data_IF_609403783115
#
_entry.id   IF_609403783115
#
_cell.length_a   1.000
_cell.length_b   1.000
_cell.length_c   1.000
_cell.angle_alpha   90.00
_cell.angle_beta   90.00
_cell.angle_gamma   90.00
#
_symmetry.space_group_name_H-M   'P 1'
#
loop_
_entity.id
_entity.type
_entity.pdbx_description
1 polymer ?
#
# COMPACT_ATOMS: atom_id res chain seq x y z
N UNK A 1 -10.72 -12.90 8.31
CA UNK A 1 -11.13 -11.96 9.22
C UNK A 1 -9.86 -10.55 7.62
N UNK A 2 -9.94 -9.47 7.76
CA UNK A 2 -9.69 -8.51 6.75
C UNK A 2 -9.56 -7.38 7.62
N UNK A 3 -8.49 -6.84 7.05
CA UNK A 3 -7.87 -5.47 7.13
C UNK A 3 -8.01 -4.65 6.42
N UNK A 4 -9.13 -3.40 6.80
CA UNK A 4 -9.07 -2.80 5.92
C UNK A 4 -8.89 -1.13 6.44
N UNK A 5 -8.21 -0.60 5.10
CA UNK A 5 -7.82 1.03 5.68
C UNK A 5 -8.65 1.58 3.96
N UNK A 6 -9.27 2.66 4.50
CA UNK A 6 -10.04 3.94 3.32
C UNK A 6 -9.98 5.03 3.43
N UNK A 7 -9.49 5.78 2.56
CA UNK A 7 -9.48 7.50 2.30
C UNK A 7 -9.76 8.23 1.12
N UNK A 8 -10.15 9.08 1.50
CA UNK A 8 -10.74 10.08 0.21
C UNK A 8 -9.27 11.09 -0.38
N UNK A 9 -8.90 10.46 -1.56
CA UNK A 9 -7.43 11.51 -1.74
C UNK A 9 -8.72 12.87 -2.53
N UNK A 10 -8.01 13.90 -2.55
CA UNK A 10 -9.10 15.04 -3.14
C UNK A 10 -7.64 15.01 -4.40
N UNK A 11 -8.03 14.43 -5.33
CA UNK A 11 -6.75 14.43 -6.38
C UNK A 11 -7.36 13.30 -7.88
N UNK A 12 -7.15 13.50 -8.70
CA UNK A 12 -7.43 12.46 -9.81
C UNK A 12 -7.51 11.51 -9.60
N UNK A 13 -8.06 10.25 -10.04
CA UNK A 13 -7.81 8.97 -9.75
C UNK A 13 -6.59 8.29 -10.57
N UNK A 14 -6.04 9.19 -12.01
CA UNK A 14 -4.90 8.55 -12.83
C UNK A 14 -3.66 8.91 -11.76
N UNK A 15 -3.89 10.29 -11.26
CA UNK A 15 -2.58 10.50 -10.21
C UNK A 15 -2.56 9.76 -8.92
N UNK A 16 -3.68 9.04 -8.49
CA UNK A 16 -3.67 8.96 -7.17
C UNK A 16 -3.08 7.00 -7.43
N UNK A 17 -3.53 6.96 -8.44
CA UNK A 17 -3.28 4.67 -9.05
C UNK A 17 -1.44 5.18 -9.26
N UNK A 18 -1.10 6.21 -9.96
CA UNK A 18 -0.19 6.31 -10.56
C UNK A 18 1.42 6.41 -9.37
N UNK A 19 0.40 6.99 -8.06
CA UNK A 19 1.28 7.43 -7.02
C UNK A 19 1.20 5.89 -6.60
N UNK A 20 0.96 4.47 -6.20
CA UNK A 20 1.16 3.53 -6.32
C UNK A 20 1.88 2.67 -7.10
N UNK A 21 2.00 3.33 -8.46
CA UNK A 21 2.66 2.03 -9.72
C UNK A 21 4.12 2.79 -9.96
N UNK A 22 4.11 3.53 -9.59
CA UNK A 22 5.64 4.30 -9.89
C UNK A 22 6.27 4.78 -8.54
N UNK A 23 7.49 3.86 -8.71
CA UNK A 23 7.80 3.75 -7.25
C UNK A 23 9.07 5.07 -6.96
N UNK A 24 9.30 6.38 -8.18
CA UNK A 24 10.17 7.38 -7.88
C UNK A 24 8.93 7.82 -7.24
N UNK A 25 7.75 7.62 -7.09
CA UNK A 25 6.51 8.77 -6.10
C UNK A 25 6.13 7.58 -5.10
N UNK A 26 6.31 6.36 -4.78
CA UNK A 26 5.56 5.41 -3.97
C UNK A 26 7.05 5.92 -2.81
N UNK A 27 7.93 5.85 -2.97
CA UNK A 27 9.20 5.56 -2.41
C UNK A 27 9.45 7.39 -1.13
N UNK A 28 8.46 8.03 -2.01
CA UNK A 28 8.56 9.51 -1.07
C UNK A 28 6.92 9.21 0.49
N UNK A 29 6.50 8.31 0.07
CA UNK A 29 5.54 7.97 1.58
C UNK A 29 5.12 6.67 1.64
N UNK A 30 6.05 5.73 1.02
CA UNK A 30 5.66 4.03 1.97
C UNK A 30 6.82 3.32 1.55
N UNK A 31 7.41 2.60 0.90
CA UNK A 31 8.74 2.00 1.05
C UNK A 31 9.59 2.91 0.45
N UNK A 32 11.44 2.57 0.66
CA UNK A 32 12.20 3.78 0.24
C UNK A 32 13.23 2.92 -1.26
N UNK A 33 12.83 1.69 -1.53
CA UNK A 33 13.53 1.31 -2.73
C UNK A 33 12.45 0.41 -3.60
N UNK A 34 12.54 -0.04 -4.70
CA UNK A 34 11.85 -0.85 -5.34
C UNK A 34 12.31 -1.25 -6.85
N UNK A 35 12.50 -2.30 -7.12
CA UNK A 35 13.18 -3.37 -8.60
C UNK A 35 12.27 -2.37 -9.24
N UNK A 36 11.74 -2.27 -8.98
CA UNK A 36 10.42 -1.98 -10.86
C UNK A 36 9.50 -1.19 -10.34
N UNK A 37 8.42 -0.93 -11.68
CA UNK A 37 7.24 -0.51 -11.37
C UNK A 37 5.88 -1.75 -11.10
N UNK A 38 5.25 -1.60 -10.63
CA UNK A 38 4.15 -2.69 -10.93
C UNK A 38 3.30 -2.75 -11.55
N UNK A 39 4.02 -4.00 -12.20
CA UNK A 39 3.25 -4.94 -13.50
C UNK A 39 2.55 -6.07 -13.34
N UNK A 40 1.63 -6.99 -14.21
CA UNK A 40 1.14 -7.82 -14.05
C UNK A 40 2.07 -8.93 -14.25
N UNK A 41 2.34 -9.85 -13.67
CA UNK A 41 2.55 -11.20 -13.67
C UNK A 41 4.30 -11.21 -13.55
N UNK A 42 4.29 -9.93 -12.52
CA UNK A 42 6.05 -9.80 -12.11
C UNK A 42 6.08 -9.61 -10.88
N UNK A 43 7.37 -10.19 -10.55
CA UNK A 43 7.48 -10.04 -9.09
C UNK A 43 8.68 -8.87 -8.85
N UNK A 44 8.37 -8.09 -8.04
CA UNK A 44 9.10 -6.64 -7.83
C UNK A 44 9.46 -7.09 -5.94
N UNK A 45 10.43 -6.31 -5.77
CA UNK A 45 11.09 -6.21 -4.46
C UNK A 45 11.40 -4.98 -3.96
N UNK A 46 10.51 -4.93 -2.42
CA UNK A 46 10.33 -3.51 -1.54
C UNK A 46 11.70 -3.59 -0.94
N UNK A 47 12.15 -2.71 -0.56
CA UNK A 47 12.70 -2.36 0.38
C UNK A 47 12.07 -1.32 1.60
N UNK A 48 11.86 -1.44 2.78
CA UNK A 48 11.94 -0.33 3.74
C UNK A 48 13.46 -0.24 4.64
N UNK A 49 13.95 0.66 4.22
CA UNK A 49 15.78 0.63 4.55
C UNK A 49 16.00 1.22 5.97
N UNK A 50 14.89 1.73 6.81
CA UNK A 50 15.08 2.78 7.63
C UNK A 50 14.60 1.79 8.85
N UNK A 51 13.78 0.48 8.02
CA UNK A 51 13.75 -0.65 9.41
C UNK A 51 14.42 -2.21 9.44
N UNK A 52 15.37 -1.78 7.79
CA UNK A 52 16.49 -3.17 7.58
C UNK A 52 15.23 -4.14 7.43
N UNK A 53 13.96 -4.07 6.57
CA UNK A 53 12.91 -4.70 6.15
C UNK A 53 12.97 -4.49 4.65
N UNK A 54 12.09 -5.93 4.40
CA UNK A 54 12.38 -6.13 2.55
C UNK A 54 10.98 -6.89 2.57
N UNK A 55 10.56 -7.41 1.64
CA UNK A 55 9.40 -7.88 1.15
C UNK A 55 9.48 -8.40 -0.51
N UNK A 56 9.35 -9.20 -1.32
CA UNK A 56 8.70 -9.63 -2.28
C UNK A 56 7.19 -9.66 -2.79
N UNK A 57 6.95 -9.07 -3.87
CA UNK A 57 5.75 -8.81 -4.25
C UNK A 57 5.35 -9.43 -4.89
N UNK A 58 4.86 -10.15 -5.58
CA UNK A 58 3.78 -10.85 -6.81
C UNK A 58 2.57 -10.28 -7.11
N UNK A 59 2.88 -9.11 -8.38
CA UNK A 59 1.75 -8.62 -8.72
C UNK A 59 1.02 -9.61 -9.83
N UNK A 60 -0.12 -9.75 -9.39
CA UNK A 60 -1.45 -10.04 -10.21
C UNK A 60 -2.52 -9.81 -11.11
N UNK A 61 -2.66 -8.56 -10.64
CA UNK A 61 -3.63 -7.75 -11.58
C UNK A 61 -3.13 -6.51 -11.27
N UNK A 62 -3.39 -5.64 -12.34
CA UNK A 62 -3.13 -4.25 -12.59
C UNK A 62 -4.36 -3.41 -13.50
N UNK A 63 -5.18 -2.89 -13.17
CA UNK A 63 -6.30 -2.42 -13.97
C UNK A 63 -6.47 -0.82 -13.63
N UNK A 64 -5.86 -0.18 -14.63
CA UNK A 64 -5.78 1.03 -14.63
C UNK A 64 -6.72 1.56 -14.21
N UNK A 65 -6.43 2.83 -12.68
CA UNK A 65 -7.29 3.78 -12.66
C UNK A 65 -8.29 2.81 -11.83
N UNK A 66 -8.33 1.62 -11.49
CA UNK A 66 -8.99 0.88 -11.20
C UNK A 66 -8.80 0.01 -9.93
N UNK A 67 -8.07 -0.91 -10.01
CA UNK A 67 -7.31 -1.97 -8.87
C UNK A 67 -6.19 -2.24 -9.41
N UNK A 68 -5.57 -2.45 -8.18
CA UNK A 68 -4.08 -3.19 -7.96
C UNK A 68 -4.60 -4.54 -7.29
N UNK A 69 -3.95 -5.56 -7.57
CA UNK A 69 -3.86 -6.58 -6.83
C UNK A 69 -2.49 -7.43 -6.28
N UNK A 70 -1.86 -7.81 -5.32
CA UNK A 70 -0.58 -8.55 -4.93
C UNK A 70 -0.83 -9.53 -4.27
N UNK A 71 0.47 -10.70 -4.16
CA UNK A 71 0.28 -10.88 -2.94
C UNK A 71 1.57 -10.67 -2.25
N UNK A 72 2.27 -10.95 -1.29
CA UNK A 72 3.24 -10.89 -0.12
C UNK A 72 3.16 -11.46 0.90
N UNK A 73 4.79 -11.25 1.56
CA UNK A 73 5.07 -11.74 2.87
C UNK A 73 5.88 -13.35 2.71
N UNK A 74 6.43 -13.28 3.29
CA UNK A 74 6.93 -14.76 3.40
C UNK A 74 6.36 -16.21 2.70
N UNK A 75 6.87 -16.82 1.79
CA UNK A 75 6.49 -17.96 1.15
C UNK A 75 5.52 -18.65 1.27
N UNK A 76 5.38 -18.88 2.64
CA UNK A 76 4.41 -20.20 3.54
C UNK A 76 3.76 -19.36 4.09
N UNK A 77 3.62 -18.06 4.25
CA UNK A 77 2.36 -16.70 4.86
C UNK A 77 1.98 -15.67 3.90
N UNK A 78 2.07 -15.60 2.84
CA UNK A 78 1.66 -14.77 2.05
C UNK A 78 0.07 -14.59 2.20
N UNK A 79 0.25 -13.28 2.22
CA UNK A 79 -1.41 -12.53 2.15
C UNK A 79 -1.61 -11.85 0.96
N UNK A 80 -2.61 -11.62 0.33
CA UNK A 80 -3.51 -11.17 -0.59
C UNK A 80 -3.86 -9.54 0.25
N UNK A 81 -3.09 -8.20 -0.97
CA UNK A 81 -3.21 -6.83 -0.40
C UNK A 81 -3.78 -6.40 -1.83
N UNK A 82 -5.25 -6.11 -1.90
CA UNK A 82 -6.15 -4.97 -3.08
C UNK A 82 -6.43 -3.75 -2.81
N UNK A 83 -5.84 -3.15 -4.17
CA UNK A 83 -6.67 -1.73 -3.91
C UNK A 83 -7.66 -1.39 -4.45
N UNK A 84 -8.49 -0.79 -4.50
CA UNK A 84 -9.88 -0.25 -5.52
C UNK A 84 -9.26 1.18 -5.29
N UNK A 85 -9.90 1.46 -6.40
CA UNK A 85 -9.67 2.98 -6.62
C UNK A 85 -10.97 3.44 -7.19
N UNK A 86 -11.75 4.35 -6.84
CA UNK A 86 -13.21 4.83 -7.42
C UNK A 86 -13.17 6.10 -7.28
N UNK A 87 -13.35 6.42 -8.83
CA UNK A 87 -13.08 8.21 -9.62
C UNK A 87 -14.63 8.57 -8.76
N UNK A 88 -14.68 10.08 -8.59
CA UNK A 88 -16.14 10.76 -7.85
C UNK A 88 -16.22 11.63 -8.85
N UNK A 89 -17.42 12.12 -8.92
CA UNK A 89 -17.49 13.30 -9.77
C UNK A 89 -17.23 14.68 -9.61
N UNK A 90 -16.16 14.89 -8.69
CA UNK A 90 -15.64 16.09 -8.12
C UNK A 90 -14.22 15.90 -8.50
N UNK A 91 -13.80 14.61 -9.38
CA UNK A 91 -12.37 14.68 -9.63
C UNK A 91 -11.77 13.98 -8.42
N UNK A 92 -12.43 13.44 -7.46
CA UNK A 92 -11.35 13.10 -5.99
C UNK A 92 -11.65 11.23 -6.35
N UNK A 93 -10.84 10.82 -5.82
CA UNK A 93 -10.76 9.46 -6.02
C UNK A 93 -11.02 8.88 -4.06
N UNK A 94 -11.80 7.96 -3.68
CA UNK A 94 -11.88 6.65 -2.89
C UNK A 94 -11.04 6.37 -3.21
N UNK A 95 -10.28 5.55 -2.07
CA UNK A 95 -9.18 4.66 -2.14
C UNK A 95 -9.36 3.45 -1.30
N UNK A 96 -9.65 2.33 -1.27
CA UNK A 96 -9.66 0.98 -0.47
C UNK A 96 -8.81 -0.02 -0.22
N UNK A 97 -8.08 -0.22 0.50
CA UNK A 97 -6.99 -1.35 0.94
C UNK A 97 -7.78 -2.40 1.46
N UNK A 98 -7.59 -3.25 1.06
CA UNK A 98 -7.76 -4.61 1.92
C UNK A 98 -6.68 -5.52 1.74
N UNK A 99 -6.37 -6.02 2.88
CA UNK A 99 -5.37 -7.21 3.21
C UNK A 99 -6.08 -8.51 3.83
N UNK A 100 -6.24 -9.95 3.12
CA UNK A 100 -6.57 -10.45 3.66
C UNK A 100 -5.57 -12.22 3.42
N UNK A 101 -5.95 -13.07 4.50
CA UNK A 101 -5.42 -14.28 3.61
C UNK A 101 -4.15 -14.50 5.13
N UNK A 102 -4.58 -14.44 6.07
CA UNK A 102 -3.96 -13.79 7.86
C UNK A 102 -3.74 -15.50 8.36
N UNK A 103 -2.93 -16.27 8.35
CA UNK A 103 -2.19 -17.36 8.95
C UNK A 103 -2.09 -17.44 10.57
N UNK A 104 -2.31 -18.29 11.31
CA UNK A 104 -2.13 -18.68 12.47
C UNK A 104 -3.46 -18.93 13.60
N UNK A 105 -3.13 -18.95 14.84
CA UNK A 105 -4.71 -19.03 15.72
C UNK A 105 -4.72 -17.50 15.31
N UNK A 106 -6.17 -17.56 15.83
CA UNK A 106 -6.94 -16.87 16.31
C UNK A 106 -6.53 -15.05 16.59
N UNK A 107 -5.71 -15.06 17.96
CA UNK A 107 -5.13 -14.07 17.84
C UNK A 107 -4.23 -13.51 17.07
N UNK A 108 -2.99 -14.76 16.61
CA UNK A 108 -2.25 -13.88 15.57
C UNK A 108 -2.81 -13.44 14.28
N UNK A 109 -3.99 -13.79 14.04
CA UNK A 109 -4.64 -13.42 12.46
C UNK A 109 -4.79 -12.19 13.10
N UNK A 110 -5.79 -11.85 14.32
CA UNK A 110 -6.14 -10.10 14.73
C UNK A 110 -5.01 -9.36 15.14
N UNK A 111 -3.97 -9.94 15.58
CA UNK A 111 -2.63 -9.03 15.70
C UNK A 111 -2.24 -8.60 14.49
N UNK A 112 -1.72 -9.43 13.03
CA UNK A 112 -1.55 -9.15 11.97
C UNK A 112 -3.00 -8.11 11.38
N UNK A 113 -4.01 -8.66 11.60
CA UNK A 113 -4.84 -7.65 10.88
C UNK A 113 -4.65 -6.25 11.44
N UNK A 114 -4.84 -6.19 12.76
CA UNK A 114 -4.52 -4.77 13.71
C UNK A 114 -3.29 -4.10 12.85
N UNK A 115 -2.68 -4.09 12.95
CA UNK A 115 -0.87 -4.08 12.44
C UNK A 115 -0.95 -4.22 11.31
N UNK A 116 -2.13 -4.57 9.95
CA UNK A 116 -1.97 -4.13 8.93
C UNK A 116 -3.24 -2.94 8.66
N UNK A 117 -4.14 -2.86 9.47
CA UNK A 117 -4.93 -1.83 9.31
C UNK A 117 -4.21 -0.64 9.65
N UNK A 118 -3.27 -0.40 10.47
CA UNK A 118 -2.70 0.62 10.82
C UNK A 118 -1.58 1.19 10.24
N UNK A 119 -0.79 0.17 9.86
CA UNK A 119 0.30 0.26 8.28
C UNK A 119 -0.46 0.89 7.57
N UNK A 120 -1.36 0.19 6.51
CA UNK A 120 -2.00 0.82 5.69
C UNK A 120 -2.60 2.36 5.86
N UNK A 121 -3.37 2.77 6.66
CA UNK A 121 -3.91 3.94 7.17
C UNK A 121 -3.23 4.73 6.92
N UNK A 122 -1.96 4.15 7.89
CA UNK A 122 -0.44 5.56 7.43
C UNK A 122 0.39 5.80 6.64
N UNK A 123 -0.04 4.64 5.14
CA UNK A 123 0.20 4.53 4.17
C UNK A 123 -0.36 5.52 3.47
N UNK A 124 -1.97 5.67 3.62
CA UNK A 124 -2.97 6.20 2.76
C UNK A 124 -2.92 8.04 3.30
N UNK A 125 -2.54 8.22 4.93
CA UNK A 125 -2.71 9.38 5.24
C UNK A 125 -0.95 9.93 5.03
N UNK A 126 0.19 9.32 4.45
CA UNK A 126 1.06 9.74 3.77
C UNK A 126 0.56 10.22 2.55
N UNK A 127 0.46 9.70 1.26
CA UNK A 127 -0.24 9.93 0.17
C UNK A 127 -0.97 10.73 -0.02
N UNK A 128 -2.21 11.30 1.24
CA UNK A 128 -2.85 12.30 1.17
C UNK A 128 -2.09 13.66 1.36
N UNK A 129 -1.15 13.39 2.26
CA UNK A 129 -0.31 14.68 2.46
C UNK A 129 0.84 14.58 1.19
N UNK A 130 1.07 14.24 0.75
CA UNK A 130 2.03 13.86 -0.78
C UNK A 130 1.34 14.63 -1.72
N UNK A 131 0.51 13.56 -2.54
CA UNK A 131 -0.74 14.73 -3.32
C UNK A 131 -1.16 15.79 -3.37
N UNK A 132 -2.03 16.14 -2.19
CA UNK A 132 -2.79 17.49 -1.90
C UNK A 132 -1.89 18.44 -1.12
N UNK A 133 -0.93 18.37 -0.84
CA UNK A 133 -0.26 19.36 -0.02
C UNK A 133 1.29 19.46 -0.06
N UNK A 134 1.61 18.26 -1.05
CA UNK A 134 3.78 17.88 -1.55
C UNK A 134 4.30 18.19 -0.40
N UNK A 135 3.85 17.14 0.66
CA UNK A 135 4.52 17.71 1.97
C UNK A 135 4.83 15.72 2.79
N UNK A 136 5.86 15.66 2.73
CA UNK A 136 6.29 14.06 3.38
C UNK A 136 5.97 14.19 4.75
N UNK A 137 5.68 13.15 5.13
CA UNK A 137 5.50 13.02 6.82
C UNK A 137 6.61 12.76 7.72
N UNK A 138 7.16 11.72 6.86
CA UNK A 138 8.30 10.79 7.02
C UNK A 138 7.53 9.75 8.19
N UNK A 139 6.04 9.25 8.12
CA UNK A 139 5.19 8.44 8.98
C UNK A 139 5.67 7.50 9.00
N UNK A 140 6.05 6.29 8.40
CA UNK A 140 6.59 5.32 8.46
C UNK A 140 8.27 5.07 8.80
N UNK A 141 8.70 5.81 8.82
CA UNK A 141 9.91 6.02 9.65
C UNK A 141 9.75 6.33 11.27
N UNK A 142 8.56 7.21 11.12
CA UNK A 142 8.34 7.66 12.64
C UNK A 142 6.99 6.86 13.41
N UNK A 143 6.78 5.60 12.63
CA UNK A 143 5.68 4.99 13.37
C UNK A 143 7.05 4.29 14.64
N UNK A 144 8.11 3.65 13.71
CA UNK A 144 8.90 2.72 14.93
C UNK A 144 10.57 3.80 14.72
N UNK A 145 10.46 4.65 15.67
CA UNK A 145 11.85 5.16 15.48
C UNK A 145 12.75 4.41 16.25
N UNK A 146 13.97 4.65 15.80
CA UNK A 146 15.29 4.07 16.00
C UNK A 146 16.06 4.95 17.16
#
# INVERSE_FOLDING_TARGET
>A
MIAKAEMLIRRPVAEVFEAFIDPAITTKFWFTKSSGRLEPGKQIHWDWEMHNASTDVNVKAVEPNKRILIEWGEPEQQTTVEWIFTSRPDDTTFVSITNSGFQGTEEEIAQQAVGSTEGFTIVLVGLKALLEHNINLNLVADRFPH
#
